data_IF_986765387341
#
_entry.id   IF_986765387341
#
_cell.length_a   1.000
_cell.length_b   1.000
_cell.length_c   1.000
_cell.angle_alpha   90.00
_cell.angle_beta   90.00
_cell.angle_gamma   90.00
#
_symmetry.space_group_name_H-M   'P 1'
#
loop_
_entity.id
_entity.type
_entity.pdbx_description
1 polymer ?
#
# COMPACT_ATOMS: atom_id res chain seq x y z
N UNK A 1 -3.05 -13.29 -6.19
CA UNK A 1 -3.87 -11.63 -5.47
C UNK A 1 -4.09 -11.24 -4.62
N UNK A 2 -4.70 -11.72 -3.69
CA UNK A 2 -5.08 -11.43 -1.95
C UNK A 2 -3.83 -11.28 -1.45
N UNK A 3 -2.69 -12.55 -1.25
CA UNK A 3 -1.67 -11.65 -0.48
C UNK A 3 -0.57 -10.66 -0.96
N UNK A 4 -0.76 -10.60 -2.59
CA UNK A 4 -0.10 -9.07 -3.00
C UNK A 4 -0.99 -8.38 -2.87
N UNK A 5 -2.12 -8.14 -2.44
CA UNK A 5 -2.86 -7.20 -1.88
C UNK A 5 -3.00 -6.72 -0.27
N UNK A 6 -2.25 -7.96 0.06
CA UNK A 6 -2.15 -8.13 1.74
C UNK A 6 -0.70 -7.35 2.00
N UNK A 7 0.16 -7.70 0.92
CA UNK A 7 1.96 -7.02 1.27
C UNK A 7 1.82 -5.70 0.73
N UNK A 8 0.87 -5.41 -0.41
CA UNK A 8 0.98 -4.04 -0.88
C UNK A 8 0.39 -3.01 0.27
N UNK A 9 -1.10 -3.17 1.03
CA UNK A 9 -1.49 -2.00 1.50
C UNK A 9 -1.64 -2.37 3.18
N UNK A 10 -0.49 -3.36 3.88
CA UNK A 10 -0.11 -3.42 4.74
C UNK A 10 1.21 -3.68 4.89
N UNK A 11 2.01 -3.76 4.09
CA UNK A 11 3.46 -3.75 4.08
C UNK A 11 4.24 -1.97 4.92
N UNK A 12 5.52 -1.55 4.65
CA UNK A 12 6.24 -0.93 5.57
C UNK A 12 5.91 0.14 5.62
N UNK A 13 5.99 0.49 3.38
CA UNK A 13 5.77 2.29 3.05
C UNK A 13 4.41 2.30 3.32
N UNK A 14 3.13 1.38 3.14
CA UNK A 14 1.77 2.12 2.96
C UNK A 14 1.49 2.11 5.02
N UNK A 15 2.55 1.51 6.12
CA UNK A 15 2.19 2.27 6.79
C UNK A 15 2.82 3.60 7.47
N UNK A 16 3.81 3.63 7.22
CA UNK A 16 4.74 4.63 6.88
C UNK A 16 3.80 6.01 7.10
N UNK A 17 3.67 5.98 5.93
CA UNK A 17 2.97 7.20 5.43
C UNK A 17 1.88 7.12 6.29
N UNK A 18 1.33 5.95 7.30
CA UNK A 18 -0.13 6.66 7.88
C UNK A 18 -1.06 7.29 7.83
N UNK A 19 -1.34 6.98 6.06
CA UNK A 19 -2.65 7.67 5.58
C UNK A 19 -3.98 6.27 5.42
N UNK A 20 -3.34 4.89 5.26
CA UNK A 20 -4.36 4.21 5.68
C UNK A 20 -4.40 3.24 7.04
N UNK A 21 -5.52 3.49 7.79
CA UNK A 21 -5.73 2.94 8.54
C UNK A 21 -5.24 0.75 9.24
N UNK A 22 -3.97 0.60 9.15
CA UNK A 22 -4.07 -1.19 9.15
C UNK A 22 -4.71 -2.09 9.60
N UNK A 23 -5.41 -1.63 10.51
CA UNK A 23 -6.89 -2.41 11.17
C UNK A 23 -7.76 -2.67 10.13
N UNK A 24 -8.11 -1.86 9.57
CA UNK A 24 -9.33 -1.33 9.01
C UNK A 24 -9.08 -1.95 7.70
N UNK A 25 -8.06 -1.80 6.69
CA UNK A 25 -7.20 -2.41 5.63
C UNK A 25 -7.51 -3.49 5.67
N UNK A 26 -6.84 -4.50 6.89
CA UNK A 26 -6.90 -6.01 7.58
C UNK A 26 -8.40 -6.76 7.13
N UNK A 27 -9.24 -5.49 8.26
CA UNK A 27 -10.87 -6.27 7.84
C UNK A 27 -11.56 -6.02 6.76
N UNK A 28 -10.83 -5.43 6.16
CA UNK A 28 -11.89 -5.39 4.67
C UNK A 28 -10.68 -6.59 3.71
N UNK A 29 -9.89 -6.91 3.76
CA UNK A 29 -8.68 -7.82 3.26
C UNK A 29 -9.54 -9.92 3.92
N UNK A 30 -9.61 -9.34 5.01
CA UNK A 30 -10.39 -10.92 6.13
C UNK A 30 -11.50 -11.03 5.42
N UNK A 31 -13.15 -9.60 5.49
CA UNK A 31 -14.05 -10.09 4.94
C UNK A 31 -14.25 -10.48 3.13
N UNK A 32 -13.49 -9.82 2.58
CA UNK A 32 -13.26 -10.32 1.53
C UNK A 32 -12.88 -11.39 0.63
N UNK A 33 -11.83 -11.87 1.49
CA UNK A 33 -10.87 -13.30 1.49
C UNK A 33 -12.24 -14.57 1.96
N UNK A 34 -12.72 -14.09 3.35
CA UNK A 34 -14.29 -14.82 3.63
C UNK A 34 -15.14 -15.22 2.48
N UNK A 35 -15.06 -14.27 1.76
CA UNK A 35 -16.34 -14.20 0.66
C UNK A 35 -17.22 -13.71 1.71
N UNK A 36 -17.56 -13.43 2.88
CA UNK A 36 -18.42 -12.50 3.85
C UNK A 36 -19.15 -11.52 2.84
N UNK A 37 -18.19 -10.82 2.45
CA UNK A 37 -18.56 -9.02 1.48
C UNK A 37 -17.65 -9.28 0.68
N UNK A 38 -18.35 -8.35 -0.33
CA UNK A 38 -17.79 -8.16 -1.83
C UNK A 38 -16.90 -6.32 -1.70
N UNK A 39 -15.77 -6.41 -1.19
CA UNK A 39 -15.44 -5.51 -0.93
C UNK A 39 -14.26 -5.08 -2.30
N UNK A 40 -13.86 -5.35 -3.29
CA UNK A 40 -13.12 -5.59 -4.47
C UNK A 40 -13.04 -3.89 -4.88
N UNK A 41 -14.31 -3.09 -5.14
CA UNK A 41 -14.12 -1.83 -5.06
C UNK A 41 -13.23 -0.72 -4.40
N UNK A 42 -13.47 -1.43 -2.92
CA UNK A 42 -12.27 -0.59 -2.23
C UNK A 42 -10.91 -0.82 -2.42
N UNK A 43 -11.10 -2.41 -2.05
CA UNK A 43 -9.50 -2.90 -1.85
C UNK A 43 -8.74 -2.35 -3.13
N UNK A 44 -9.52 -1.87 -4.48
CA UNK A 44 -9.25 -2.15 -5.68
C UNK A 44 -8.75 -0.53 -5.60
N UNK A 45 -9.29 0.49 -5.22
CA UNK A 45 -9.45 2.01 -4.81
C UNK A 45 -7.96 2.06 -4.71
N UNK A 46 -7.75 1.37 -3.14
CA UNK A 46 -6.51 1.41 -2.20
C UNK A 46 -5.33 0.94 -2.63
N UNK A 47 -5.45 -0.21 -3.93
CA UNK A 47 -4.23 -0.88 -4.42
C UNK A 47 -3.89 0.22 -5.22
N UNK A 48 -4.86 0.85 -5.79
CA UNK A 48 -4.38 1.79 -6.68
C UNK A 48 -3.47 3.19 -6.34
N UNK A 49 -4.21 3.64 -4.91
CA UNK A 49 -3.67 4.73 -4.58
C UNK A 49 -2.18 3.94 -3.75
N UNK A 50 -1.77 2.94 -3.21
CA UNK A 50 -0.25 2.66 -2.86
C UNK A 50 0.45 2.65 -3.96
N UNK A 51 0.36 2.16 -5.31
CA UNK A 51 0.73 2.00 -6.22
C UNK A 51 1.14 3.49 -6.81
N UNK A 52 0.33 3.88 -6.84
CA UNK A 52 0.09 5.36 -7.26
C UNK A 52 1.41 6.41 -5.99
N UNK A 53 1.12 6.18 -4.73
CA UNK A 53 2.43 6.65 -3.49
C UNK A 53 3.62 5.99 -4.20
N UNK A 54 3.92 4.39 -4.37
CA UNK A 54 5.51 4.17 -4.77
C UNK A 54 5.38 5.14 -5.81
N UNK A 55 5.38 4.92 -7.00
CA UNK A 55 5.50 5.47 -8.19
C UNK A 55 5.51 6.87 -8.50
N UNK A 56 5.30 7.65 -7.31
CA UNK A 56 5.82 8.90 -7.68
C UNK A 56 5.56 9.92 -6.76
N UNK A 57 5.43 9.13 -5.05
CA UNK A 57 6.39 9.99 -3.62
C UNK A 57 7.51 9.47 -3.63
N UNK A 58 7.34 7.82 -3.12
CA UNK A 58 8.94 6.99 -3.45
C UNK A 58 9.53 6.88 -3.97
N UNK A 59 9.43 6.61 -5.38
CA UNK A 59 10.27 6.97 -6.50
C UNK A 59 11.09 8.54 -6.49
N UNK A 60 10.00 9.46 -6.43
CA UNK A 60 10.72 10.78 -6.47
C UNK A 60 11.09 11.40 -5.09
N UNK A 61 10.95 10.80 -3.73
CA UNK A 61 11.74 10.89 -2.83
C UNK A 61 13.34 10.17 -2.50
N UNK A 62 13.48 9.13 -3.57
CA UNK A 62 14.59 8.13 -3.34
C UNK A 62 15.89 8.70 -4.88
N UNK A 63 14.97 9.38 -5.89
CA UNK A 63 15.59 10.37 -7.00
C UNK A 63 16.01 11.74 -6.10
N UNK A 64 15.56 12.51 -5.13
CA UNK A 64 16.35 13.64 -4.09
C UNK A 64 16.92 13.36 -3.22
N UNK A 65 17.58 12.07 -3.04
CA UNK A 65 18.45 11.66 -2.15
C UNK A 65 19.88 12.11 -2.46
N UNK A 66 20.51 12.85 -1.32
CA UNK A 66 21.60 14.04 -1.96
C UNK A 66 22.80 12.49 -2.82
N UNK A 67 23.20 12.18 -3.60
CA UNK A 67 23.90 11.76 -4.01
C UNK A 67 25.21 11.71 -3.25
N UNK A 68 25.80 10.42 -2.45
CA UNK A 68 26.69 10.63 -1.75
C UNK A 68 27.97 10.28 -2.67
N UNK A 69 28.88 11.32 -2.38
CA UNK A 69 30.33 11.11 -3.33
C UNK A 69 30.92 9.66 -2.51
N UNK A 70 31.39 9.00 -3.59
CA UNK A 70 32.11 8.15 -3.34
C UNK A 70 33.53 8.80 -2.65
N UNK A 71 34.01 8.47 -1.25
CA UNK A 71 34.91 8.73 -0.33
C UNK A 71 36.20 7.59 -1.00
#
# INVERSE_FOLDING_TARGET
LRELAHDTLLGQPARERGIMRPDYVRRLLDEHGAGTRNHHTRLWALLMLELWFRSWIDDAAEAAAPVRPAA
#
